data_IF_787049864380
#
_entry.id   IF_787049864380
#
_cell.length_a   1.000
_cell.length_b   1.000
_cell.length_c   1.000
_cell.angle_alpha   90.00
_cell.angle_beta   90.00
_cell.angle_gamma   90.00
#
_symmetry.space_group_name_H-M   'P 1'
#
loop_
_entity.id
_entity.type
_entity.pdbx_description
1 polymer ?
#
# COMPACT_ATOMS: atom_id res chain seq x y z
N UNK A 1 -22.46 -21.95 -20.67
CA UNK A 1 -21.26 -22.01 -19.74
C UNK A 1 -20.49 -20.64 -19.54
N UNK A 2 -21.66 -19.86 -18.33
CA UNK A 2 -20.92 -18.88 -18.02
C UNK A 2 -19.59 -19.45 -17.29
N UNK A 3 -18.67 -18.54 -17.84
CA UNK A 3 -17.19 -18.43 -17.22
C UNK A 3 -17.39 -16.88 -16.26
N UNK A 4 -17.29 -17.64 -15.01
CA UNK A 4 -17.67 -16.74 -13.47
C UNK A 4 -16.56 -15.53 -13.26
N UNK A 5 -16.88 -14.68 -14.47
CA UNK A 5 -16.03 -13.58 -14.18
C UNK A 5 -15.48 -13.21 -12.92
N UNK A 6 -15.90 -13.82 -11.64
CA UNK A 6 -15.86 -13.66 -10.01
C UNK A 6 -14.24 -13.95 -9.77
N UNK A 7 -13.74 -15.29 -10.47
CA UNK A 7 -12.73 -15.77 -10.39
C UNK A 7 -11.52 -14.93 -10.61
N UNK A 8 -11.99 -13.64 -12.05
CA UNK A 8 -10.73 -12.58 -12.12
C UNK A 8 -10.29 -11.85 -10.92
N UNK A 9 -11.43 -11.82 -9.58
CA UNK A 9 -10.89 -11.23 -8.88
C UNK A 9 -9.31 -11.37 -7.81
N UNK A 10 -8.60 -10.47 -7.94
CA UNK A 10 -7.76 -10.91 -6.95
C UNK A 10 -7.86 -10.11 -6.11
N UNK A 11 -8.14 -10.44 -4.95
CA UNK A 11 -8.37 -9.86 -3.55
C UNK A 11 -6.96 -9.49 -3.08
N UNK A 12 -6.43 -8.19 -2.93
CA UNK A 12 -5.49 -7.74 -2.43
C UNK A 12 -5.53 -7.52 -0.75
N UNK A 13 -5.86 -8.65 -0.16
CA UNK A 13 -5.94 -8.41 1.30
C UNK A 13 -4.49 -8.62 1.69
N UNK A 14 -3.40 -7.98 2.02
CA UNK A 14 -2.16 -7.66 2.23
C UNK A 14 -2.22 -7.28 3.97
N UNK A 15 -2.79 -6.28 4.18
CA UNK A 15 -2.75 -5.69 5.58
C UNK A 15 -4.19 -4.85 5.55
N UNK A 16 -4.70 -4.65 6.64
CA UNK A 16 -5.52 -3.63 7.08
C UNK A 16 -4.85 -2.31 7.30
N UNK A 17 -5.69 -0.75 7.05
CA UNK A 17 -5.36 0.18 7.96
C UNK A 17 -6.37 0.74 8.32
N UNK A 18 -6.28 0.85 9.51
CA UNK A 18 -7.16 1.34 10.47
C UNK A 18 -6.55 2.34 11.68
N UNK A 19 -7.12 3.33 12.42
CA UNK A 19 -7.16 4.20 12.60
C UNK A 19 -6.64 4.12 14.38
N UNK A 20 -6.86 3.15 15.25
CA UNK A 20 -6.68 2.69 16.03
C UNK A 20 -4.86 1.95 15.74
N UNK A 21 -4.57 1.76 14.98
CA UNK A 21 -3.44 0.96 14.73
C UNK A 21 -2.36 2.01 14.08
N UNK A 22 -2.46 3.14 13.59
CA UNK A 22 -2.44 4.50 13.21
C UNK A 22 -1.52 5.16 14.04
N UNK A 23 -0.37 5.79 14.20
CA UNK A 23 0.70 6.88 14.68
C UNK A 23 -0.15 7.99 14.15
N UNK A 24 0.00 8.83 15.45
CA UNK A 24 -0.55 10.04 15.33
C UNK A 24 0.47 11.05 14.76
N UNK A 25 1.74 11.07 14.57
CA UNK A 25 2.64 11.66 13.74
C UNK A 25 2.34 10.93 12.33
N UNK A 26 2.03 11.64 11.47
CA UNK A 26 2.01 10.94 9.79
C UNK A 26 3.45 10.99 9.24
N UNK A 27 4.37 11.54 9.91
CA UNK A 27 6.02 11.70 9.35
C UNK A 27 6.67 10.28 10.11
N UNK A 28 6.00 9.78 10.99
CA UNK A 28 6.60 8.37 11.77
C UNK A 28 5.73 7.06 10.49
N UNK A 29 4.58 7.82 11.08
CA UNK A 29 3.10 6.39 9.66
C UNK A 29 4.02 6.36 8.56
N UNK A 30 4.51 7.07 7.94
CA UNK A 30 4.91 7.24 6.56
C UNK A 30 6.49 6.21 6.76
N UNK A 31 7.20 7.06 7.61
CA UNK A 31 8.58 6.40 8.27
C UNK A 31 8.64 5.06 7.81
N UNK A 32 7.44 4.07 8.77
CA UNK A 32 7.18 2.98 8.72
C UNK A 32 7.01 2.03 7.55
N UNK A 33 6.16 2.48 6.69
CA UNK A 33 5.36 2.17 5.42
C UNK A 33 6.70 2.65 4.39
N UNK A 34 7.40 3.49 4.43
CA UNK A 34 8.64 3.30 3.56
C UNK A 34 9.52 2.24 3.77
N UNK A 35 10.09 1.86 5.39
CA UNK A 35 10.54 0.94 5.60
C UNK A 35 10.03 -0.54 5.09
N UNK A 36 8.59 -0.78 5.52
CA UNK A 36 8.04 -2.00 4.94
C UNK A 36 8.38 -2.16 3.27
N UNK A 37 8.43 -1.57 2.52
CA UNK A 37 7.97 -1.19 1.66
C UNK A 37 9.88 -1.50 0.67
N UNK A 38 11.06 -1.08 1.76
CA UNK A 38 12.30 -1.07 1.20
C UNK A 38 12.91 -2.61 1.28
N UNK A 39 12.33 -3.09 2.42
CA UNK A 39 12.04 -4.89 3.05
C UNK A 39 11.73 -5.41 2.12
N UNK A 40 10.47 -4.93 1.60
CA UNK A 40 9.75 -5.85 0.88
C UNK A 40 10.01 -5.84 -0.79
N UNK A 41 11.09 -5.24 -1.05
CA UNK A 41 11.96 -5.33 -2.23
C UNK A 41 11.08 -4.26 -3.40
N UNK A 42 10.18 -3.50 -3.52
CA UNK A 42 9.17 -3.00 -4.45
C UNK A 42 10.47 -2.45 -5.11
N UNK A 43 9.87 -2.40 -6.04
CA UNK A 43 10.63 -1.01 -7.25
C UNK A 43 10.67 0.33 -6.95
N UNK A 44 11.52 0.57 -6.96
CA UNK A 44 11.49 2.25 -7.11
C UNK A 44 10.56 2.36 -5.49
N UNK A 45 10.76 2.43 -4.12
CA UNK A 45 10.13 2.42 -2.96
C UNK A 45 10.05 4.29 -2.72
N UNK A 46 10.68 4.67 -3.35
CA UNK A 46 10.67 6.08 -2.91
C UNK A 46 10.64 7.02 -4.23
N UNK A 47 9.90 6.37 -5.29
CA UNK A 47 9.20 7.12 -6.81
C UNK A 47 8.20 7.95 -6.21
N UNK A 48 8.13 9.10 -6.31
CA UNK A 48 6.90 10.13 -6.23
C UNK A 48 6.38 10.87 -8.01
N UNK A 49 4.93 11.06 -7.99
CA UNK A 49 4.52 11.48 -9.08
C UNK A 49 4.22 12.99 -7.85
N UNK A 50 4.87 13.96 -8.59
CA UNK A 50 4.50 15.47 -8.08
C UNK A 50 3.57 16.32 -9.14
N UNK A 51 2.59 17.03 -8.42
CA UNK A 51 2.17 17.36 -9.66
C UNK A 51 2.09 18.89 -9.55
N UNK A 52 1.76 20.02 -10.21
CA UNK A 52 2.01 21.38 -10.39
C UNK A 52 1.30 22.33 -11.28
N UNK A 53 0.84 23.37 -10.72
CA UNK A 53 -0.17 24.04 -11.81
C UNK A 53 0.42 25.15 -12.33
#
# INVERSE_FOLDING_TARGET
>A
MSQDIAHLRKSYERAELSEDASRADPTEQFAQWFDEARQSEVPEPNAMTLATV
#
